data_IF_771237705236
#
_entry.id   IF_771237705236
#
_cell.length_a   1.000
_cell.length_b   1.000
_cell.length_c   1.000
_cell.angle_alpha   90.00
_cell.angle_beta   90.00
_cell.angle_gamma   90.00
#
_symmetry.space_group_name_H-M   'P 1'
#
loop_
_entity.id
_entity.type
_entity.pdbx_description
1 polymer ?
#
# COMPACT_ATOMS: atom_id res chain seq x y z
N UNK A 1 7.72 23.51 -42.11
CA UNK A 1 8.38 23.10 -41.15
C UNK A 1 7.22 22.81 -40.03
N UNK A 2 6.19 21.87 -40.02
CA UNK A 2 5.28 21.89 -39.27
C UNK A 2 5.50 21.05 -37.91
N UNK A 3 4.81 21.74 -36.76
CA UNK A 3 5.57 20.85 -35.26
C UNK A 3 4.99 19.51 -35.43
N UNK A 4 4.89 18.27 -35.17
CA UNK A 4 4.18 17.42 -34.79
C UNK A 4 3.90 17.72 -33.35
N UNK A 5 2.22 17.77 -32.80
CA UNK A 5 2.07 18.18 -31.74
C UNK A 5 2.24 16.28 -30.97
N UNK A 6 3.26 16.41 -29.77
CA UNK A 6 3.11 14.99 -29.40
C UNK A 6 1.72 14.49 -28.68
N UNK A 7 1.50 13.01 -28.90
CA UNK A 7 0.18 12.40 -28.46
C UNK A 7 0.17 11.88 -26.90
N UNK A 8 0.85 12.31 -26.19
CA UNK A 8 0.92 12.50 -24.63
C UNK A 8 -0.42 13.17 -23.76
N UNK A 9 -1.15 13.57 -24.53
CA UNK A 9 -2.93 14.30 -23.72
C UNK A 9 -4.10 14.08 -24.46
N UNK A 10 -3.98 12.95 -25.30
CA UNK A 10 -5.11 13.07 -25.86
C UNK A 10 -6.30 12.51 -24.34
N UNK A 11 -7.51 13.71 -23.93
CA UNK A 11 -8.19 13.11 -23.16
C UNK A 11 -9.05 12.39 -24.14
N UNK A 12 -8.96 11.25 -23.80
CA UNK A 12 -10.21 9.74 -23.88
C UNK A 12 -10.87 9.88 -22.86
N UNK A 13 -12.33 10.12 -23.34
CA UNK A 13 -13.59 10.46 -22.34
C UNK A 13 -13.98 8.98 -22.04
N UNK A 14 -13.69 8.77 -20.63
CA UNK A 14 -13.80 7.45 -19.68
C UNK A 14 -15.57 7.07 -19.78
N UNK A 15 -15.79 6.46 -20.61
CA UNK A 15 -17.55 6.18 -20.93
C UNK A 15 -17.51 5.29 -19.58
N UNK A 16 -18.38 5.39 -18.75
CA UNK A 16 -19.18 5.14 -17.80
C UNK A 16 -20.23 4.50 -17.65
N UNK A 17 -20.34 2.79 -17.28
CA UNK A 17 -21.42 2.23 -18.18
C UNK A 17 -22.94 2.74 -16.95
N UNK A 18 -23.55 2.45 -18.23
CA UNK A 18 -25.53 3.09 -17.38
C UNK A 18 -25.62 2.70 -16.05
N UNK A 19 -25.35 0.78 -15.93
CA UNK A 19 -25.68 0.74 -14.48
C UNK A 19 -25.12 1.68 -13.41
N UNK A 20 -23.52 1.38 -13.57
CA UNK A 20 -22.69 1.83 -12.71
C UNK A 20 -23.21 3.37 -12.59
N UNK A 21 -23.26 4.04 -13.06
CA UNK A 21 -23.76 5.42 -13.21
C UNK A 21 -25.32 5.50 -12.61
N UNK A 22 -26.11 4.52 -12.18
CA UNK A 22 -27.41 4.75 -11.72
C UNK A 22 -27.07 4.24 -10.41
N UNK A 23 -26.09 3.08 -9.89
CA UNK A 23 -25.79 3.15 -8.79
C UNK A 23 -25.23 4.53 -7.90
N UNK A 24 -24.17 4.94 -8.79
CA UNK A 24 -23.79 6.08 -8.06
C UNK A 24 -24.56 7.03 -7.65
N UNK A 25 -25.56 7.83 -8.72
CA UNK A 25 -26.70 8.29 -8.12
C UNK A 25 -27.82 7.98 -7.06
N UNK A 26 -28.09 6.39 -6.77
CA UNK A 26 -28.66 6.33 -6.02
C UNK A 26 -27.96 6.51 -4.45
N UNK A 27 -26.50 6.36 -4.92
CA UNK A 27 -25.53 5.89 -3.24
C UNK A 27 -25.46 7.82 -3.08
N UNK A 28 -25.19 8.51 -4.31
CA UNK A 28 -25.05 10.11 -4.53
C UNK A 28 -26.60 10.48 -3.37
N UNK A 29 -27.54 10.24 -3.59
CA UNK A 29 -28.89 10.42 -2.70
C UNK A 29 -28.94 10.21 -1.44
N UNK A 30 -28.70 8.72 -0.92
CA UNK A 30 -28.75 8.08 -0.36
C UNK A 30 -27.54 8.67 0.86
N UNK A 31 -26.43 9.53 0.86
CA UNK A 31 -25.56 10.22 1.26
C UNK A 31 -25.43 11.14 1.18
N UNK A 32 -25.72 12.25 0.36
CA UNK A 32 -25.57 13.61 0.23
C UNK A 32 -24.05 13.98 -0.53
N UNK A 33 -23.34 12.62 -0.87
CA UNK A 33 -21.68 13.30 -1.72
C UNK A 33 -22.29 13.41 -3.01
N UNK A 34 -21.31 14.08 -3.38
CA UNK A 34 -21.56 14.55 -5.38
C UNK A 34 -21.74 12.60 -6.22
N UNK A 35 -22.22 12.58 -7.47
CA UNK A 35 -22.24 11.54 -7.90
C UNK A 35 -20.65 11.52 -8.35
N UNK A 36 -20.06 12.23 -9.28
CA UNK A 36 -18.77 12.19 -9.16
C UNK A 36 -17.34 11.88 -7.83
N UNK A 37 -18.19 12.25 -7.17
CA UNK A 37 -16.98 11.81 -5.42
C UNK A 37 -17.15 10.38 -5.21
N UNK A 38 -18.85 10.07 -5.79
CA UNK A 38 -18.95 8.74 -4.78
C UNK A 38 -18.03 7.74 -5.97
N UNK A 39 -18.42 7.76 -7.49
CA UNK A 39 -17.74 7.19 -8.35
C UNK A 39 -15.97 7.08 -8.67
N UNK A 40 -15.47 8.53 -7.93
CA UNK A 40 -14.17 8.76 -7.65
C UNK A 40 -13.32 7.90 -6.37
N UNK A 41 -14.29 7.84 -5.38
CA UNK A 41 -14.43 7.01 -3.71
C UNK A 41 -14.20 5.14 -4.62
N UNK A 42 -15.18 5.10 -4.95
CA UNK A 42 -15.21 3.35 -5.94
C UNK A 42 -14.49 3.26 -6.83
N UNK A 43 -13.44 3.73 -7.53
CA UNK A 43 -12.13 3.74 -8.40
C UNK A 43 -11.31 3.85 -7.40
N UNK A 44 -10.78 4.66 -6.50
CA UNK A 44 -10.03 4.72 -5.55
C UNK A 44 -9.93 3.47 -5.06
N UNK A 45 -10.73 3.32 -4.23
CA UNK A 45 -11.19 1.39 -3.69
C UNK A 45 -10.87 0.54 -4.14
N UNK A 46 -10.88 0.96 -5.91
CA UNK A 46 -11.10 -0.92 -6.49
C UNK A 46 -9.62 -0.86 -6.68
N UNK A 47 -8.63 0.08 -6.69
CA UNK A 47 -7.50 0.18 -7.27
C UNK A 47 -6.50 0.34 -5.87
N UNK A 48 -7.03 0.85 -4.53
CA UNK A 48 -6.14 0.36 -3.46
C UNK A 48 -6.33 -1.68 -3.32
N UNK A 49 -7.57 -2.40 -3.26
CA UNK A 49 -7.73 -3.97 -3.08
C UNK A 49 -7.04 -4.62 -4.27
N UNK A 50 -7.08 -3.53 -5.72
CA UNK A 50 -6.28 -4.35 -6.59
C UNK A 50 -4.95 -4.46 -6.94
N UNK A 51 -4.19 -3.03 -6.25
CA UNK A 51 -2.89 -3.13 -6.16
C UNK A 51 -2.21 -4.30 -4.66
N UNK A 52 -3.03 -4.00 -3.89
CA UNK A 52 -3.23 -4.86 -2.79
C UNK A 52 -2.93 -6.76 -2.87
N UNK A 53 -3.87 -6.44 -3.86
CA UNK A 53 -3.72 -8.22 -4.05
C UNK A 53 -1.95 -8.17 -5.31
N UNK A 54 -1.69 -7.60 -6.06
CA UNK A 54 -0.84 -7.57 -6.63
C UNK A 54 0.38 -7.76 -5.53
N UNK A 55 0.63 -7.41 -4.45
CA UNK A 55 0.69 -6.97 -3.35
C UNK A 55 0.86 -8.54 -3.19
N UNK A 56 0.29 -9.38 -2.68
CA UNK A 56 -0.43 -10.40 -2.13
C UNK A 56 0.72 -11.23 -3.13
N UNK A 57 -0.08 -11.33 -3.99
CA UNK A 57 0.97 -12.55 -5.60
C UNK A 57 2.07 -12.33 -5.70
N UNK A 58 2.60 -11.21 -4.70
CA UNK A 58 4.33 -10.81 -5.55
C UNK A 58 4.62 -10.08 -6.67
N UNK A 59 3.71 -10.11 -7.50
CA UNK A 59 3.89 -9.34 -8.44
C UNK A 59 3.83 -7.49 -8.69
N UNK A 60 3.38 -6.78 -7.34
CA UNK A 60 4.02 -5.89 -7.02
C UNK A 60 4.76 -5.61 -5.71
N UNK A 61 5.92 -4.67 -5.60
CA UNK A 61 6.62 -4.63 -4.35
C UNK A 61 5.60 -3.61 -3.59
N UNK A 62 6.14 -3.89 -1.85
CA UNK A 62 5.30 -3.03 -0.90
C UNK A 62 5.93 -1.28 -1.08
N UNK A 63 6.92 -1.63 -1.14
CA UNK A 63 7.35 0.29 -1.88
C UNK A 63 6.98 0.77 -2.69
N UNK A 64 6.66 -0.15 -4.16
CA UNK A 64 5.93 0.46 -5.54
C UNK A 64 4.40 0.80 -5.13
N UNK A 65 3.74 -0.13 -4.49
CA UNK A 65 2.79 0.05 -3.67
C UNK A 65 1.99 1.21 -3.09
N UNK A 66 3.10 1.62 -2.08
CA UNK A 66 2.99 2.69 -1.49
C UNK A 66 3.32 4.44 -2.33
N UNK A 67 4.10 4.25 -3.59
CA UNK A 67 4.70 5.15 -4.32
C UNK A 67 3.19 5.14 -4.89
N UNK A 68 2.77 4.11 -5.85
CA UNK A 68 1.92 4.72 -7.06
C UNK A 68 0.17 5.27 -6.16
N UNK A 69 0.15 4.97 -4.96
CA UNK A 69 -0.81 4.97 -4.38
C UNK A 69 -0.95 6.44 -3.15
N UNK A 70 0.32 7.16 -3.49
CA UNK A 70 0.72 7.90 -2.40
C UNK A 70 0.50 8.35 -1.06
N UNK A 71 0.20 7.09 -0.66
CA UNK A 71 0.67 6.70 0.92
C UNK A 71 1.59 6.65 1.81
N UNK A 72 1.71 5.30 2.82
CA UNK A 72 2.92 5.58 3.85
C UNK A 72 2.55 4.12 3.28
N UNK A 73 4.32 3.53 4.13
CA UNK A 73 3.78 2.18 4.57
C UNK A 73 3.55 1.79 6.05
N UNK A 74 2.86 2.82 6.66
CA UNK A 74 1.87 3.24 8.05
C UNK A 74 0.32 2.35 7.78
N UNK A 75 0.00 3.07 6.52
CA UNK A 75 -1.43 2.74 6.17
C UNK A 75 -1.24 1.45 5.55
N UNK A 76 -0.36 0.67 5.25
CA UNK A 76 -0.25 -0.72 4.35
C UNK A 76 -0.80 -1.64 5.74
N UNK A 77 -0.82 -1.95 6.90
CA UNK A 77 -1.58 -2.80 7.53
C UNK A 77 -3.36 -2.33 7.68
N UNK A 78 -3.24 -1.24 7.54
CA UNK A 78 -4.99 -0.07 7.51
C UNK A 78 -5.65 -1.09 6.45
N UNK A 79 -4.93 -1.11 4.99
CA UNK A 79 -5.40 -1.75 3.81
C UNK A 79 -5.33 -2.85 3.86
N UNK A 80 -4.34 -3.84 4.60
CA UNK A 80 -4.44 -5.31 4.08
C UNK A 80 -5.87 -5.77 5.36
N UNK A 81 -6.12 -4.99 6.45
CA UNK A 81 -7.74 -5.46 7.53
C UNK A 81 -8.82 -4.77 6.56
N UNK A 82 -9.05 -3.32 5.66
CA UNK A 82 -9.79 -3.00 5.20
C UNK A 82 -10.56 -4.35 4.48
N UNK A 83 -9.43 -4.71 3.17
CA UNK A 83 -9.54 -5.66 1.95
C UNK A 83 -9.51 -6.99 2.41
N UNK A 84 -9.39 -7.51 3.55
CA UNK A 84 -8.81 -8.75 4.27
C UNK A 84 -8.19 -9.84 3.06
N UNK A 85 -7.10 -9.27 2.71
CA UNK A 85 -5.65 -9.45 2.28
C UNK A 85 -4.60 -9.40 2.80
N UNK A 86 -3.89 -10.55 3.10
CA UNK A 86 -2.54 -11.06 3.91
C UNK A 86 -1.81 -10.49 2.96
N UNK A 87 -1.15 -9.97 3.05
CA UNK A 87 0.56 -9.84 2.77
C UNK A 87 1.07 -10.26 3.87
N UNK A 88 1.98 -11.00 3.39
CA UNK A 88 3.35 -11.54 3.74
C UNK A 88 4.31 -10.64 4.40
N UNK A 89 5.22 -10.76 4.93
CA UNK A 89 6.68 -9.50 5.53
C UNK A 89 7.28 -9.35 4.70
N UNK A 90 7.05 -7.89 3.78
CA UNK A 90 7.57 -7.26 3.19
C UNK A 90 9.68 -7.58 3.11
N UNK A 91 10.12 -7.27 1.88
CA UNK A 91 11.45 -7.55 2.24
C UNK A 91 12.26 -6.77 3.34
N UNK A 92 11.79 -5.89 2.99
CA UNK A 92 12.35 -4.46 4.08
C UNK A 92 12.10 -4.71 5.19
N UNK A 93 10.73 -5.52 5.96
CA UNK A 93 10.19 -5.41 7.35
C UNK A 93 11.07 -7.24 7.98
N UNK A 94 11.06 -7.71 6.79
CA UNK A 94 12.03 -9.13 7.26
C UNK A 94 13.35 -8.36 7.63
N UNK A 95 13.89 -7.96 6.47
CA UNK A 95 15.28 -7.11 6.63
C UNK A 95 14.96 -6.25 8.59
N UNK A 96 14.40 -5.65 8.69
CA UNK A 96 13.99 -4.60 9.59
C UNK A 96 14.02 -5.63 10.88
N UNK A 97 13.31 -6.62 10.75
CA UNK A 97 13.38 -7.67 11.84
C UNK A 97 14.54 -8.72 12.48
N UNK A 98 15.15 -8.84 11.14
CA UNK A 98 16.36 -9.31 11.07
C UNK A 98 17.87 -8.30 11.79
N UNK A 99 17.51 -6.96 11.81
CA UNK A 99 18.70 -6.23 11.94
C UNK A 99 18.58 -6.10 13.67
N UNK A 100 17.05 -5.96 14.44
CA UNK A 100 16.99 -6.04 15.34
C UNK A 100 17.22 -7.17 16.57
N UNK A 101 16.86 -8.10 15.69
CA UNK A 101 17.10 -9.70 16.00
C UNK A 101 18.45 -9.43 16.42
N UNK A 102 19.82 -9.29 15.45
CA UNK A 102 21.48 -8.92 15.34
C UNK A 102 21.68 -8.04 16.85
N UNK A 103 20.96 -6.71 16.40
CA UNK A 103 21.00 -5.93 18.05
C UNK A 103 20.38 -6.61 19.24
N UNK A 104 19.46 -7.16 19.44
CA UNK A 104 19.53 -7.61 20.71
C UNK A 104 20.43 -9.22 20.68
N UNK A 105 20.84 -9.79 20.23
CA UNK A 105 21.94 -10.97 20.92
C UNK A 105 23.33 -10.57 20.90
N UNK A 106 23.56 -9.20 20.26
CA UNK A 106 24.89 -8.74 20.41
C UNK A 106 24.71 -8.17 22.00
N UNK A 107 23.61 -7.56 22.27
CA UNK A 107 23.42 -7.31 23.52
C UNK A 107 23.44 -8.00 24.63
N UNK A 108 22.68 -9.47 24.46
CA UNK A 108 22.66 -10.71 25.04
C UNK A 108 24.36 -10.88 25.10
N UNK A 109 25.07 -11.62 24.15
CA UNK A 109 26.78 -11.58 24.32
C UNK A 109 27.39 -10.68 25.22
N UNK A 110 26.95 -9.56 24.81
CA UNK A 110 28.24 -8.57 25.67
C UNK A 110 28.04 -8.55 27.43
N UNK A 111 26.70 -8.64 27.53
CA UNK A 111 26.08 -8.79 28.87
C UNK A 111 26.83 -10.24 29.62
N UNK A 112 26.81 -11.22 28.93
CA UNK A 112 26.99 -12.60 29.13
C UNK A 112 28.72 -12.88 29.19
N UNK A 113 29.45 -11.81 28.26
CA UNK A 113 31.10 -11.96 28.51
C UNK A 113 31.15 -10.67 30.02
N UNK A 114 30.59 -10.41 30.04
CA UNK A 114 31.26 -8.78 31.64
C UNK A 114 30.41 -9.85 32.76
N UNK A 115 29.53 -10.55 32.86
CA UNK A 115 29.31 -10.95 34.21
C UNK A 115 29.87 -12.45 34.12
N UNK A 116 30.90 -13.41 33.53
CA UNK A 116 31.59 -13.86 33.39
C UNK A 116 33.08 -13.55 33.72
N UNK A 117 33.83 -12.02 33.75
CA UNK A 117 34.56 -11.34 34.19
C UNK A 117 34.88 -11.01 35.44
N UNK A 118 33.82 -10.49 36.05
CA UNK A 118 32.98 -10.27 37.24
C UNK A 118 33.44 -11.39 38.12
N UNK A 119 33.20 -12.45 37.87
CA UNK A 119 33.36 -13.74 38.18
C UNK A 119 34.89 -14.43 38.70
N UNK A 120 35.69 -13.51 38.05
CA UNK A 120 37.55 -14.47 38.08
C UNK A 120 37.98 -13.02 38.47
N UNK A 121 37.70 -12.11 39.18
CA UNK A 121 38.25 -10.94 39.76
C UNK A 121 37.80 -11.18 41.64
#
# INVERSE_FOLDING_TARGET
MTRKLSKKNQITSLEIPLELSSCAELFSEITGIDKSDALLDWLRSGAEREMLRLVSEGELSAGKFVELLGITYFDVPQLTEKYNIEIGPTEEQVQYMWDKHAEAVGAILKKSVKSHQEQQD
#
